data_IF_298590781478
#
_entry.id   IF_298590781478
#
_cell.length_a   1.000
_cell.length_b   1.000
_cell.length_c   1.000
_cell.angle_alpha   90.00
_cell.angle_beta   90.00
_cell.angle_gamma   90.00
#
_symmetry.space_group_name_H-M   'P 1'
#
loop_
_entity.id
_entity.type
_entity.pdbx_description
1 polymer ?
#
# COMPACT_ATOMS: atom_id res chain seq x y z
N UNK A 1 47.79 21.51 18.80
CA UNK A 1 47.39 20.12 18.47
C UNK A 1 46.28 20.61 19.11
N UNK A 2 45.14 20.20 18.08
CA UNK A 2 43.15 19.82 18.75
C UNK A 2 43.08 18.84 19.05
N UNK A 3 42.46 17.98 19.75
CA UNK A 3 42.24 16.50 20.37
C UNK A 3 41.45 15.78 19.41
N UNK A 4 41.95 15.24 18.39
CA UNK A 4 41.23 14.64 17.43
C UNK A 4 40.03 13.58 18.60
N UNK A 5 38.37 14.33 18.51
CA UNK A 5 37.40 13.55 18.77
C UNK A 5 36.77 12.43 18.57
N UNK A 6 37.27 11.63 19.28
CA UNK A 6 36.95 9.50 18.92
C UNK A 6 35.57 10.10 18.78
N UNK A 7 35.06 10.10 17.72
CA UNK A 7 33.37 9.17 17.84
C UNK A 7 33.14 7.83 18.17
N UNK A 8 33.05 8.06 19.61
CA UNK A 8 32.66 6.60 20.17
C UNK A 8 30.98 6.11 19.39
N UNK A 9 31.25 5.46 18.57
CA UNK A 9 29.68 5.33 17.89
C UNK A 9 29.41 4.36 19.44
N UNK A 10 27.80 5.22 19.02
CA UNK A 10 27.39 4.08 20.41
C UNK A 10 26.41 3.60 19.64
N UNK A 11 26.51 2.32 20.50
CA UNK A 11 25.82 1.30 19.75
C UNK A 11 24.71 0.90 19.83
N UNK A 12 23.99 1.77 20.86
CA UNK A 12 22.48 1.45 20.83
C UNK A 12 21.86 2.69 19.65
N UNK A 13 22.60 3.55 19.31
CA UNK A 13 22.42 4.34 18.20
C UNK A 13 22.66 3.52 16.78
N UNK A 14 23.68 2.76 16.75
CA UNK A 14 23.84 1.88 15.58
C UNK A 14 22.71 1.21 15.37
N UNK A 15 22.95 0.22 16.03
CA UNK A 15 21.44 -1.15 16.70
C UNK A 15 19.76 0.05 16.22
N UNK A 16 19.51 1.02 16.42
CA UNK A 16 18.75 1.37 16.00
C UNK A 16 18.48 2.33 14.67
N UNK A 17 19.77 2.55 14.39
CA UNK A 17 19.95 2.76 12.68
C UNK A 17 19.56 2.01 11.68
N UNK A 18 20.28 0.47 12.07
CA UNK A 18 20.15 -0.96 11.32
C UNK A 18 18.86 -0.86 11.34
N UNK A 19 17.53 -0.78 12.54
CA UNK A 19 16.59 -1.25 12.65
C UNK A 19 15.50 -0.47 11.79
N UNK A 20 15.36 1.10 11.72
CA UNK A 20 15.14 1.11 10.92
C UNK A 20 15.44 1.14 9.48
N UNK A 21 16.82 0.89 8.86
CA UNK A 21 17.12 0.74 7.39
C UNK A 21 16.23 -0.96 7.41
N UNK A 22 15.81 -1.73 8.35
CA UNK A 22 15.10 -3.04 7.84
C UNK A 22 13.71 -2.57 7.87
N UNK A 23 13.52 -1.52 8.48
CA UNK A 23 12.16 -1.51 8.50
C UNK A 23 11.77 -0.37 7.22
N UNK A 24 12.29 0.10 6.71
CA UNK A 24 11.97 0.93 5.75
C UNK A 24 12.45 0.20 4.48
N UNK A 25 13.18 -0.69 4.05
CA UNK A 25 13.21 -1.75 3.37
C UNK A 25 12.37 -2.33 3.35
N UNK A 26 11.55 -3.35 4.31
CA UNK A 26 10.50 -3.95 4.31
C UNK A 26 8.92 -3.19 4.32
N UNK A 27 9.08 -1.64 4.22
CA UNK A 27 8.32 -0.97 3.73
C UNK A 27 8.15 -0.39 2.11
N UNK A 28 9.17 -0.11 1.43
CA UNK A 28 9.57 -0.14 0.36
C UNK A 28 9.27 -1.75 -0.25
N UNK A 29 9.85 -2.71 -0.22
CA UNK A 29 9.08 -3.60 -0.61
C UNK A 29 7.57 -3.95 -0.75
N UNK A 30 6.67 -3.79 0.62
CA UNK A 30 5.27 -3.78 0.33
C UNK A 30 4.66 -2.91 -0.46
N UNK A 31 4.99 -1.37 -0.53
CA UNK A 31 4.78 -0.61 -1.53
C UNK A 31 5.10 -0.96 -2.46
N UNK A 32 5.73 -1.26 -3.31
CA UNK A 32 5.96 -1.73 -4.20
C UNK A 32 5.49 -2.88 -5.43
N UNK A 33 5.13 -4.27 -3.80
CA UNK A 33 3.95 -5.32 -4.34
C UNK A 33 2.73 -4.72 -4.29
N UNK A 34 2.26 -3.78 -3.47
CA UNK A 34 0.84 -2.91 -3.71
C UNK A 34 0.60 -2.45 -4.85
N UNK A 35 1.66 -2.00 -5.56
CA UNK A 35 1.60 -0.95 -7.13
C UNK A 35 1.37 -2.25 -7.96
N UNK A 36 2.88 -2.93 -7.75
CA UNK A 36 1.90 -4.64 -8.56
C UNK A 36 0.59 -4.93 -8.97
N UNK A 37 0.77 -4.95 -7.68
CA UNK A 37 -1.49 -5.58 -7.58
C UNK A 37 -2.58 -4.67 -7.95
N UNK A 38 -1.86 -3.03 -7.74
CA UNK A 38 -2.75 -2.52 -8.38
C UNK A 38 -2.63 -2.39 -9.79
N UNK A 39 -1.68 -2.51 -10.48
CA UNK A 39 -1.46 -2.45 -11.87
C UNK A 39 -2.11 -3.50 -12.20
N UNK A 40 -2.26 -4.78 -12.09
CA UNK A 40 -2.56 -6.01 -11.81
C UNK A 40 -4.10 -5.94 -12.61
N UNK A 41 -4.52 -5.28 -11.76
CA UNK A 41 -6.17 -5.42 -10.48
C UNK A 41 -6.38 -4.44 -12.16
N UNK A 42 -5.65 -3.42 -11.74
CA UNK A 42 -6.72 -2.68 -13.09
C UNK A 42 -6.53 -3.03 -14.33
N UNK A 43 -5.19 -3.90 -15.17
CA UNK A 43 -5.52 -4.55 -16.67
C UNK A 43 -6.26 -5.69 -16.39
N UNK A 44 -6.55 -6.36 -15.60
CA UNK A 44 -7.52 -7.35 -15.02
C UNK A 44 -9.07 -6.37 -15.22
N UNK A 45 -9.15 -5.61 -14.54
CA UNK A 45 -10.49 -4.51 -14.87
C UNK A 45 -11.06 -4.29 -16.30
N UNK A 46 -10.00 -3.88 -16.85
CA UNK A 46 -10.17 -3.50 -18.00
C UNK A 46 -10.25 -4.61 -19.37
N UNK A 47 -9.50 -5.60 -19.19
CA UNK A 47 -10.39 -6.65 -19.96
C UNK A 47 -11.72 -7.58 -19.25
N UNK A 48 -12.03 -7.18 -18.36
CA UNK A 48 -13.33 -8.26 -17.91
C UNK A 48 -14.39 -6.80 -18.30
N UNK A 49 -14.22 -5.63 -18.32
CA UNK A 49 -15.38 -4.32 -18.67
C UNK A 49 -15.69 -3.59 -17.16
N UNK A 50 -15.03 -3.79 -16.47
CA UNK A 50 -14.93 -3.49 -14.90
C UNK A 50 -14.08 -1.71 -14.87
N UNK A 51 -14.66 -1.23 -13.95
CA UNK A 51 -13.54 -0.27 -13.46
C UNK A 51 -14.17 0.02 -11.91
N UNK A 52 -12.91 0.23 -11.40
CA UNK A 52 -12.86 0.29 -9.48
C UNK A 52 -12.69 1.75 -9.16
N UNK A 53 -13.57 1.32 -8.40
CA UNK A 53 -14.28 2.66 -7.76
C UNK A 53 -13.44 3.19 -6.41
N UNK A 54 -14.03 4.00 -5.38
CA UNK A 54 -13.83 4.00 -3.87
C UNK A 54 -13.79 3.24 -3.02
N UNK A 55 -12.84 3.22 -2.10
CA UNK A 55 -13.40 2.20 -1.15
C UNK A 55 -14.90 2.15 -0.41
N UNK A 56 -15.36 0.89 -0.12
CA UNK A 56 -17.05 0.88 -0.03
C UNK A 56 -17.33 1.40 1.56
N UNK A 57 -17.71 2.42 1.58
CA UNK A 57 -18.58 2.93 3.02
C UNK A 57 -19.26 2.07 3.66
N UNK A 58 -19.30 1.34 3.17
CA UNK A 58 -20.20 0.24 4.24
C UNK A 58 -19.35 -0.46 5.03
N UNK A 59 -18.23 -1.37 4.59
CA UNK A 59 -17.50 -2.19 5.43
C UNK A 59 -16.14 -1.58 5.33
N UNK A 60 -15.62 -0.97 4.65
CA UNK A 60 -13.85 -0.43 4.08
C UNK A 60 -13.09 -1.32 4.36
N UNK A 61 -13.37 -2.45 3.72
CA UNK A 61 -12.55 -3.97 3.65
C UNK A 61 -12.64 -3.90 1.77
N UNK A 62 -12.89 -3.25 1.01
CA UNK A 62 -12.74 -3.33 -0.16
C UNK A 62 -13.11 -2.05 -1.42
N UNK A 63 -12.39 -2.06 -2.23
CA UNK A 63 -13.46 -1.21 -3.45
C UNK A 63 -14.15 -1.53 -3.92
N UNK A 64 -15.39 -0.39 -4.19
CA UNK A 64 -16.41 -0.58 -5.18
C UNK A 64 -15.92 -1.31 -6.35
N UNK A 65 -16.42 -1.84 -7.29
CA UNK A 65 -16.59 -2.19 -8.53
C UNK A 65 -17.58 -1.49 -9.57
N UNK A 66 -17.55 -0.73 -10.36
CA UNK A 66 -18.57 -0.13 -11.73
C UNK A 66 -18.62 -0.95 -12.80
N UNK A 67 -19.80 -1.22 -13.23
CA UNK A 67 -20.33 -1.91 -14.07
C UNK A 67 -21.40 -1.78 -14.85
N UNK A 68 -21.44 -1.84 -15.93
CA UNK A 68 -23.02 -1.75 -16.33
C UNK A 68 -23.82 -0.61 -15.69
N UNK A 69 -23.54 0.37 -15.57
CA UNK A 69 -23.70 1.71 -14.69
C UNK A 69 -24.64 1.23 -12.93
N UNK A 70 -23.60 0.08 -12.91
CA UNK A 70 -24.11 -0.15 -11.22
C UNK A 70 -22.73 -0.01 -10.61
N UNK A 71 -22.75 0.60 -9.46
CA UNK A 71 -21.64 0.57 -8.73
C UNK A 71 -22.04 -0.68 -7.66
N UNK A 72 -20.24 -1.48 -7.25
CA UNK A 72 -21.35 -2.62 -6.43
C UNK A 72 -19.95 -2.95 -5.33
N UNK A 73 -20.10 -3.51 -3.95
CA UNK A 73 -19.17 -4.02 -3.17
C UNK A 73 -19.34 -5.50 -3.47
N UNK A 74 -18.25 -6.07 -4.03
CA UNK A 74 -17.42 -7.23 -3.84
C UNK A 74 -17.34 -8.04 -2.57
N UNK A 75 -17.70 -7.37 -1.84
CA UNK A 75 -17.19 -7.94 -0.22
C UNK A 75 -18.80 -8.01 0.62
N UNK A 76 -19.19 -7.22 0.37
CA UNK A 76 -20.62 -6.55 1.35
C UNK A 76 -21.47 -6.99 0.85
N UNK A 77 -21.63 -6.76 -0.84
CA UNK A 77 -23.20 -6.96 -1.39
C UNK A 77 -23.67 -5.52 -1.11
N UNK A 78 -23.15 -4.12 -0.90
CA UNK A 78 -23.26 -3.24 -0.93
C UNK A 78 -23.47 -2.60 -2.59
N UNK A 79 -24.71 -2.05 -3.25
CA UNK A 79 -24.96 -1.76 -4.59
C UNK A 79 -25.88 -0.84 -4.77
N UNK A 80 -25.81 -0.19 -5.68
CA UNK A 80 -26.03 1.56 -6.05
C UNK A 80 -26.06 1.78 -7.65
N UNK A 81 -27.18 1.76 -8.50
CA UNK A 81 -26.92 2.61 -9.78
C UNK A 81 -26.41 3.81 -9.46
N UNK A 82 -25.34 4.05 -10.87
CA UNK A 82 -25.01 5.38 -11.13
C UNK A 82 -24.79 5.82 -12.50
#
# INVERSE_FOLDING_TARGET
>A
MTPRSTRVSDPRRERTTAQLAVLDDRLKATEQRQQQLQHTLAGLAREVGVSVGCVCGHCDESHTLIRDGTMYCPRCGYRRSV
#
